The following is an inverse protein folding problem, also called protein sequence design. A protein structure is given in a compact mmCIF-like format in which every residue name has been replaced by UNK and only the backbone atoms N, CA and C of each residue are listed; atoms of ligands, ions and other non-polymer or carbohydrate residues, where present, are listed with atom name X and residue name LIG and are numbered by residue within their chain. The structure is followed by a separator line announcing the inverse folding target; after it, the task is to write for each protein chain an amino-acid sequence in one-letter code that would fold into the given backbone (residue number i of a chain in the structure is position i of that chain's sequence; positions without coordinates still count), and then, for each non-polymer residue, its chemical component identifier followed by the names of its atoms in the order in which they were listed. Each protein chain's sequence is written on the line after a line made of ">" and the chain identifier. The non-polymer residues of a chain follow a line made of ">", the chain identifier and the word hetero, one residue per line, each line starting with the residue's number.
data_IF_634564625116
#
_entry.id   IF_634564625116
#
_cell.length_a   1.000
_cell.length_b   1.000
_cell.length_c   1.000
_cell.angle_alpha   90.00
_cell.angle_beta   90.00
_cell.angle_gamma   90.00
#
_symmetry.space_group_name_H-M   'P 1'
#
loop_
_entity.id
_entity.type
_entity.pdbx_description
1 polymer ?
#
# COMPACT_ATOMS: atom_id res chain seq x y z
N UNK A 1 -15.91 14.88 5.04
CA UNK A 1 -14.78 14.97 5.73
C UNK A 1 -15.29 15.55 7.10
N UNK A 2 -14.70 15.29 8.10
CA UNK A 2 -15.03 14.99 9.48
C UNK A 2 -14.10 15.48 10.23
N UNK A 3 -14.70 16.32 11.38
CA UNK A 3 -14.06 16.72 12.84
C UNK A 3 -13.98 15.74 14.05
N UNK A 4 -12.69 16.32 14.96
CA UNK A 4 -13.15 15.27 15.89
C UNK A 4 -14.20 15.07 16.57
N UNK A 5 -14.25 16.78 17.42
CA UNK A 5 -15.33 17.29 17.79
C UNK A 5 -16.72 16.97 17.41
N UNK A 6 -17.33 16.53 16.18
CA UNK A 6 -18.41 16.20 15.98
C UNK A 6 -18.75 14.68 16.20
N UNK A 7 -18.15 14.49 16.07
CA UNK A 7 -17.77 12.71 16.88
C UNK A 7 -18.53 12.52 17.85
N UNK A 8 -19.86 12.43 17.80
CA UNK A 8 -21.04 11.30 19.00
C UNK A 8 -20.90 10.06 19.17
N UNK A 9 -20.40 9.32 18.62
CA UNK A 9 -20.43 7.59 19.02
C UNK A 9 -19.80 7.43 19.92
N UNK A 10 -20.41 6.53 21.15
CA UNK A 10 -19.72 6.66 22.14
C UNK A 10 -18.59 5.95 22.48
N UNK A 11 -18.34 4.90 21.50
CA UNK A 11 -16.77 4.00 21.14
C UNK A 11 -15.76 4.89 20.90
N UNK A 12 -15.98 5.40 19.72
CA UNK A 12 -15.22 6.38 18.94
C UNK A 12 -14.88 7.27 19.55
N UNK A 13 -15.87 7.64 21.02
CA UNK A 13 -15.37 8.92 21.77
C UNK A 13 -14.56 8.31 23.10
N UNK A 14 -15.14 7.34 22.96
CA UNK A 14 -13.89 6.64 24.43
C UNK A 14 -12.36 6.01 24.09
N UNK A 15 -12.31 6.22 22.92
CA UNK A 15 -10.70 5.91 21.98
C UNK A 15 -10.41 7.08 21.68
N UNK A 16 -10.90 8.44 21.26
CA UNK A 16 -10.01 9.84 21.08
C UNK A 16 -10.40 10.85 22.36
N UNK A 17 -10.89 10.51 23.47
CA UNK A 17 -11.49 11.25 25.20
C UNK A 17 -11.26 10.60 25.61
N UNK A 18 -10.08 9.54 25.97
CA UNK A 18 -10.73 8.71 27.34
C UNK A 18 -10.48 9.55 28.89
N UNK A 19 -11.36 9.03 29.24
CA UNK A 19 -11.54 9.57 30.88
C UNK A 19 -12.48 10.92 30.70
N UNK A 20 -13.03 11.35 29.52
CA UNK A 20 -13.84 12.38 29.99
C UNK A 20 -15.16 12.32 30.81
N UNK A 21 -15.28 12.93 31.68
CA UNK A 21 -14.35 14.28 32.10
C UNK A 21 -13.50 14.82 32.57
N UNK A 22 -12.76 13.61 32.72
CA UNK A 22 -11.11 13.86 33.36
C UNK A 22 -9.82 13.79 32.48
N UNK A 23 -8.66 14.72 32.77
CA UNK A 23 -8.06 14.34 32.05
C UNK A 23 -7.63 12.99 31.34
N UNK A 24 -7.58 12.93 29.82
CA UNK A 24 -6.26 11.76 29.31
C UNK A 24 -5.19 11.08 29.83
N UNK A 25 -5.24 9.88 30.19
CA UNK A 25 -3.65 9.21 30.90
C UNK A 25 -2.43 9.83 30.55
N UNK A 26 -1.76 10.35 31.38
CA UNK A 26 -0.27 10.66 30.82
C UNK A 26 0.43 10.10 29.55
N UNK A 27 0.58 10.89 28.88
CA UNK A 27 1.52 10.56 27.17
C UNK A 27 0.04 9.52 26.54
N UNK A 28 -0.78 10.16 26.63
CA UNK A 28 -2.08 10.08 25.52
C UNK A 28 -1.99 10.52 24.41
N UNK A 29 -1.50 11.78 24.44
CA UNK A 29 -1.27 12.69 23.55
C UNK A 29 0.40 13.22 23.48
N UNK A 30 0.56 13.31 21.92
CA UNK A 30 2.21 13.55 21.86
C UNK A 30 2.28 15.02 22.36
N UNK A 31 3.45 15.16 22.74
CA UNK A 31 4.30 16.26 23.20
C UNK A 31 4.81 17.42 22.41
N UNK A 32 4.63 16.59 20.93
CA UNK A 32 4.53 17.34 19.75
C UNK A 32 3.83 17.31 18.27
N UNK A 33 3.34 17.80 17.79
CA UNK A 33 2.10 17.73 17.12
C UNK A 33 2.96 17.24 15.72
N UNK A 34 2.47 16.08 15.14
CA UNK A 34 3.14 15.38 14.10
C UNK A 34 1.96 16.15 12.90
N UNK A 35 2.77 16.68 11.89
CA UNK A 35 1.50 17.24 11.15
C UNK A 35 1.14 17.11 9.69
N UNK A 36 2.06 15.83 9.40
CA UNK A 36 1.64 15.31 8.21
C UNK A 36 0.34 14.35 8.39
N UNK A 37 0.43 13.90 9.03
CA UNK A 37 -0.43 12.55 9.29
C UNK A 37 -1.34 12.35 10.12
N UNK A 38 -1.03 12.25 11.72
CA UNK A 38 -1.44 11.59 13.52
C UNK A 38 -2.09 12.50 14.33
N UNK A 39 -1.21 14.08 13.21
CA UNK A 39 -1.47 15.20 14.72
C UNK A 39 -1.11 14.90 15.60
N UNK A 40 -2.04 14.98 16.86
CA UNK A 40 -1.47 15.10 18.65
C UNK A 40 -1.73 13.75 18.75
N UNK A 41 -2.84 12.83 18.63
CA UNK A 41 -2.75 11.69 18.83
C UNK A 41 -1.53 10.85 18.84
N UNK A 42 -1.30 9.35 18.84
CA UNK A 42 -1.02 8.15 18.68
C UNK A 42 -1.45 7.70 17.30
N UNK A 43 -0.44 6.90 16.43
CA UNK A 43 -0.56 6.33 15.60
C UNK A 43 -1.75 4.86 15.88
N UNK A 44 -1.70 4.50 16.81
CA UNK A 44 -2.04 3.41 17.38
C UNK A 44 -3.84 3.98 17.96
N UNK A 45 -4.19 5.07 18.25
CA UNK A 45 -5.35 5.29 18.64
C UNK A 45 -5.56 6.10 17.28
N UNK A 46 -5.30 6.99 16.67
CA UNK A 46 -5.88 6.94 15.20
C UNK A 46 -6.10 5.85 14.16
N UNK A 47 -5.32 4.77 14.77
CA UNK A 47 -5.49 3.67 13.45
C UNK A 47 -6.31 2.77 14.26
N UNK A 48 -6.73 3.08 15.52
CA UNK A 48 -8.25 2.48 16.33
C UNK A 48 -9.22 2.90 15.51
N UNK A 49 -8.99 4.36 16.39
CA UNK A 49 -10.53 5.28 15.39
C UNK A 49 -10.99 5.34 13.80
N UNK A 50 -10.00 5.38 13.25
CA UNK A 50 -10.28 5.19 11.77
C UNK A 50 -10.70 3.78 11.23
N UNK A 51 -10.01 2.85 12.31
CA UNK A 51 -10.91 1.17 11.81
C UNK A 51 -12.13 0.94 12.17
N UNK A 52 -12.64 1.65 13.37
CA UNK A 52 -13.84 1.46 13.76
C UNK A 52 -14.68 2.44 12.89
N UNK A 53 -14.17 3.91 12.81
CA UNK A 53 -15.27 4.31 12.09
C UNK A 53 -15.63 3.86 10.69
N UNK A 54 -13.97 3.61 9.51
CA UNK A 54 -14.83 3.26 8.54
C UNK A 54 -15.42 2.20 8.44
N UNK A 55 -15.97 1.11 9.39
CA UNK A 55 -16.34 -0.40 9.29
C UNK A 55 -17.94 0.40 10.42
N UNK A 56 -17.83 1.09 10.82
CA UNK A 56 -19.63 1.75 11.40
C UNK A 56 -20.17 2.16 9.88
N UNK A 57 -19.16 3.35 9.20
CA UNK A 57 -20.04 4.03 8.24
C UNK A 57 -20.16 2.55 6.89
N UNK A 58 -19.39 1.64 6.74
CA UNK A 58 -19.81 0.77 5.48
C UNK A 58 -21.24 0.09 6.35
N UNK A 59 -21.14 -0.65 7.62
CA UNK A 59 -22.48 -0.88 8.28
C UNK A 59 -23.22 0.11 7.90
N UNK A 60 -23.24 1.24 8.21
CA UNK A 60 -24.17 2.07 7.76
C UNK A 60 -25.10 2.35 6.47
N UNK A 61 -23.92 2.21 5.98
CA UNK A 61 -24.32 2.16 4.28
C UNK A 61 -25.07 1.01 3.69
N UNK A 62 -24.60 -0.45 4.32
CA UNK A 62 -25.22 -1.63 4.34
C UNK A 62 -27.05 -1.67 4.88
N UNK A 63 -27.42 -0.43 5.22
CA UNK A 63 -28.37 -0.50 6.65
C UNK A 63 -28.37 -1.14 7.75
N UNK A 64 -27.23 -1.50 7.89
CA UNK A 64 -27.01 -2.35 9.25
C UNK A 64 -26.40 -1.23 10.76
N UNK A 65 -26.63 -1.97 11.77
CA UNK A 65 -25.87 -0.97 12.71
C UNK A 65 -24.59 -2.25 12.50
N UNK A 66 -23.00 -1.51 12.56
CA UNK A 66 -21.87 -2.61 13.23
C UNK A 66 -22.35 -2.87 15.26
N UNK A 67 -21.48 -3.89 14.99
CA UNK A 67 -21.58 -4.52 16.81
C UNK A 67 -20.60 -4.47 17.27
N UNK A 68 -20.35 -3.07 18.30
CA UNK A 68 -19.32 -2.47 19.08
C UNK A 68 -18.66 -3.52 19.99
N UNK A 69 -18.77 -5.11 20.16
CA UNK A 69 -18.80 -5.82 20.66
C UNK A 69 -17.25 -6.47 19.20
N UNK A 70 -17.49 -6.26 18.22
CA UNK A 70 -16.20 -6.44 17.50
C UNK A 70 -14.89 -6.22 17.80
N UNK A 71 -14.98 -4.75 18.17
CA UNK A 71 -14.00 -4.20 18.30
C UNK A 71 -13.82 -4.39 19.90
N UNK A 72 -14.05 -4.94 20.72
CA UNK A 72 -13.34 -5.37 22.28
C UNK A 72 -12.08 -5.28 22.26
N UNK A 73 -11.20 -6.71 21.65
CA UNK A 73 -10.10 -6.57 21.46
C UNK A 73 -9.22 -5.72 20.53
N UNK A 74 -9.62 -5.03 19.81
CA UNK A 74 -9.15 -3.59 18.82
C UNK A 74 -8.65 -2.74 19.79
N UNK A 75 -9.41 -2.22 21.14
CA UNK A 75 -9.22 -1.37 22.36
C UNK A 75 -8.46 -2.01 22.80
N UNK A 76 -7.77 -3.08 23.60
CA UNK A 76 -6.89 -3.35 24.31
C UNK A 76 -5.17 -3.13 23.61
N UNK A 77 -5.25 -2.52 22.34
CA UNK A 77 -3.93 -1.83 21.45
C UNK A 77 -3.54 -1.18 22.34
N UNK A 78 -2.04 -0.94 22.57
CA UNK A 78 -1.90 0.38 22.56
C UNK A 78 -2.03 1.47 21.88
N UNK A 79 -2.03 2.72 22.64
CA UNK A 79 -2.27 4.20 22.15
C UNK A 79 -0.94 4.52 20.53
N UNK A 80 -0.37 4.24 21.39
CA UNK A 80 0.83 4.56 20.67
C UNK A 80 1.82 3.44 19.81
N UNK A 81 2.37 3.70 19.08
CA UNK A 81 3.61 2.79 18.91
C UNK A 81 4.58 2.93 18.77
N UNK A 82 5.29 1.75 19.57
CA UNK A 82 6.88 2.37 20.12
C UNK A 82 8.03 2.69 18.98
N UNK A 83 8.89 3.79 19.27
CA UNK A 83 9.61 4.25 17.78
C UNK A 83 10.38 3.00 17.48
N UNK A 84 10.86 1.71 18.10
CA UNK A 84 11.79 0.94 17.46
C UNK A 84 11.25 -0.16 17.39
N UNK A 85 9.68 -0.57 17.41
CA UNK A 85 8.87 -1.65 17.72
C UNK A 85 8.14 -1.69 16.06
N UNK A 86 8.58 -3.32 16.46
CA UNK A 86 7.04 -4.49 15.52
C UNK A 86 6.45 -4.11 15.52
N UNK A 87 5.51 -4.18 14.85
CA UNK A 87 3.78 -3.63 14.78
C UNK A 87 3.25 -5.57 15.33
N UNK A 88 4.18 -5.90 16.54
CA UNK A 88 3.87 -7.25 17.10
C UNK A 88 2.68 -7.00 18.09
N UNK A 89 2.59 -5.44 18.73
CA UNK A 89 1.52 -5.48 19.67
C UNK A 89 -0.03 -5.10 19.11
N UNK A 90 0.15 -5.24 17.85
CA UNK A 90 -1.18 -4.55 17.41
C UNK A 90 -1.15 -5.96 16.79
N UNK A 91 -1.38 -6.83 16.98
CA UNK A 91 -1.44 -8.92 16.69
C UNK A 91 -2.51 -9.05 17.64
N UNK A 92 -3.27 -10.07 17.42
CA UNK A 92 -3.97 -10.88 18.02
C UNK A 92 -3.34 -12.34 18.14
N UNK A 93 -3.52 -13.11 19.16
CA UNK A 93 -3.41 -14.55 18.97
C UNK A 93 -4.64 -15.27 18.35
N UNK A 94 -4.11 -15.59 17.15
CA UNK A 94 -5.29 -17.03 16.83
C UNK A 94 -6.24 -17.73 17.87
N UNK A 95 -5.83 -17.85 18.98
CA UNK A 95 -6.64 -18.71 19.70
C UNK A 95 -7.96 -17.53 20.71
N UNK A 96 -9.20 -18.60 19.95
CA UNK A 96 -10.24 -17.57 20.76
C UNK A 96 -10.76 -16.36 19.81
N UNK A 97 -9.78 -15.94 18.97
CA UNK A 97 -10.19 -14.83 17.92
C UNK A 97 -10.61 -14.88 17.07
N UNK A 98 -11.78 -14.10 16.41
CA UNK A 98 -12.89 -14.50 15.46
C UNK A 98 -12.37 -14.02 14.46
N UNK A 99 -12.39 -14.40 13.18
CA UNK A 99 -12.08 -14.11 11.55
C UNK A 99 -11.82 -12.35 11.45
N UNK A 100 -13.19 -12.00 12.11
CA UNK A 100 -13.49 -10.83 11.85
C UNK A 100 -12.58 -9.86 12.88
N UNK A 101 -12.27 -10.14 14.24
CA UNK A 101 -11.55 -9.56 14.95
C UNK A 101 -10.07 -9.97 14.29
N UNK A 102 -9.62 -10.41 13.86
CA UNK A 102 -8.41 -10.87 13.27
C UNK A 102 -8.43 -9.55 11.77
N UNK A 103 -9.40 -9.75 10.94
CA UNK A 103 -9.55 -8.60 9.71
C UNK A 103 -8.92 -7.14 10.70
N UNK A 104 -10.10 -7.10 11.19
CA UNK A 104 -9.90 -5.47 12.34
C UNK A 104 -8.37 -5.40 12.62
N UNK A 105 -7.98 -6.20 13.82
CA UNK A 105 -6.90 -5.77 13.36
C UNK A 105 -5.50 -5.73 12.76
N UNK A 106 -5.70 -6.38 11.62
CA UNK A 106 -4.82 -6.56 9.98
C UNK A 106 -5.36 -5.60 9.88
N UNK A 107 -6.24 -4.61 9.93
CA UNK A 107 -6.91 -3.01 9.45
C UNK A 107 -6.36 -2.28 10.34
N UNK A 108 -6.19 -2.28 11.66
CA UNK A 108 -5.29 -1.51 12.40
C UNK A 108 -3.95 -1.17 11.96
N UNK A 109 -2.92 -1.88 11.90
CA UNK A 109 -1.91 -2.56 11.43
C UNK A 109 -1.66 -1.70 10.18
N UNK A 110 -2.42 -1.80 9.09
CA UNK A 110 -2.27 -1.42 7.79
C UNK A 110 -2.18 0.00 7.90
N UNK A 111 -3.72 0.49 8.58
CA UNK A 111 -3.47 2.36 8.75
C UNK A 111 -2.65 2.68 9.39
N UNK A 112 -1.73 2.26 10.41
CA UNK A 112 -0.45 3.00 11.02
C UNK A 112 0.47 2.48 10.28
N UNK A 113 0.73 1.61 9.23
CA UNK A 113 2.13 1.32 8.18
C UNK A 113 1.49 2.79 7.40
N UNK A 114 0.03 2.88 6.66
CA UNK A 114 0.18 3.97 6.26
C UNK A 114 0.59 5.31 6.38
N UNK A 115 0.29 5.23 7.64
CA UNK A 115 0.84 6.85 8.33
C UNK A 115 2.31 6.79 8.18
N UNK A 116 2.70 5.46 8.68
CA UNK A 116 4.64 5.41 8.54
C UNK A 116 4.81 6.02 7.12
N UNK A 117 4.15 5.87 6.42
CA UNK A 117 4.41 6.09 4.49
C UNK A 117 4.28 7.31 4.85
N UNK A 118 3.43 7.87 4.46
CA UNK A 118 2.49 9.44 4.88
C UNK A 118 3.89 10.00 5.47
N UNK A 119 4.05 10.09 6.59
CA UNK A 119 5.39 10.83 7.33
C UNK A 119 6.33 10.55 6.79
N UNK A 120 7.17 9.94 6.17
CA UNK A 120 8.11 9.57 5.19
C UNK A 120 8.49 10.17 4.01
N UNK A 121 7.35 10.17 3.30
CA UNK A 121 6.77 10.94 1.95
C UNK A 121 7.26 12.52 1.84
N UNK A 122 6.08 12.69 3.29
CA UNK A 122 6.33 14.49 3.92
C UNK A 122 7.40 14.78 4.44
N UNK A 123 8.54 13.73 4.69
CA UNK A 123 9.69 14.45 5.51
C UNK A 123 10.64 14.46 4.25
N UNK A 124 10.80 13.59 3.25
CA UNK A 124 11.19 13.63 1.74
C UNK A 124 10.63 14.92 0.97
N UNK A 125 9.77 15.30 1.32
CA UNK A 125 8.93 16.63 0.42
C UNK A 125 9.51 17.90 1.28
N UNK A 126 9.82 18.08 2.64
CA UNK A 126 10.28 18.78 3.15
C UNK A 126 11.99 18.96 2.63
N UNK A 127 12.28 17.81 2.96
CA UNK A 127 13.92 18.08 2.64
C UNK A 127 14.54 18.53 1.42
N UNK A 128 13.46 18.04 0.74
CA UNK A 128 13.69 18.50 -0.96
C UNK A 128 13.52 20.03 -1.03
N UNK A 129 12.57 20.17 -0.36
CA UNK A 129 12.00 21.96 -0.41
C UNK A 129 12.79 23.10 0.46
N UNK A 130 13.96 22.44 1.49
CA UNK A 130 14.73 22.70 1.97
C UNK A 130 15.79 22.81 1.48
N UNK A 131 16.29 21.70 0.48
CA UNK A 131 17.36 22.27 0.03
C UNK A 131 17.32 22.95 -1.27
N UNK A 132 16.37 23.50 -1.64
CA UNK A 132 16.03 24.51 -2.53
C UNK A 132 16.04 25.83 -2.34
N UNK A 133 16.12 25.99 -1.16
CA UNK A 133 15.99 27.11 -0.31
C UNK A 133 17.88 27.30 0.36
N UNK A 134 18.47 28.09 -0.03
CA UNK A 134 19.85 28.39 0.32
C UNK A 134 19.93 29.57 0.43
N UNK A 135 20.35 29.92 1.61
CA UNK A 135 20.80 31.39 1.95
C UNK A 135 21.15 32.27 1.08
N UNK A 136 20.85 32.95 0.10
CA UNK A 136 21.17 34.13 -1.25
C UNK A 136 21.69 35.40 0.06
N UNK A 137 23.12 35.43 0.62
CA UNK A 137 23.78 36.23 1.08
C UNK A 137 23.61 37.42 0.06
N UNK A 138 23.37 38.93 0.60
CA UNK A 138 23.42 40.05 -0.03
C UNK A 138 24.04 40.16 -1.45
N UNK A 139 23.72 40.73 -2.05
CA UNK A 139 24.09 41.64 -3.61
C UNK A 139 23.05 42.32 -4.42
N UNK A 140 23.22 43.64 -4.24
CA UNK A 140 22.52 44.24 -4.92
C UNK A 140 23.08 45.01 -6.40
N UNK A 141 22.22 44.48 -7.24
CA UNK A 141 22.06 44.43 -8.60
C UNK A 141 20.69 44.38 -9.32
N UNK A 142 20.68 45.69 -10.08
CA UNK A 142 19.34 46.30 -10.84
C UNK A 142 18.94 45.21 -12.27
N UNK A 143 17.59 45.28 -11.98
CA UNK A 143 17.02 44.30 -13.36
C UNK A 143 17.49 44.55 -14.67
N UNK A 144 16.98 43.89 -15.88
CA UNK A 144 15.50 43.63 -16.04
C UNK A 144 15.01 41.92 -16.53
N UNK A 145 14.09 41.17 -16.48
CA UNK A 145 13.32 40.72 -17.55
C UNK A 145 13.59 39.05 -17.98
N UNK A 146 12.84 38.54 -17.27
CA UNK A 146 11.96 37.29 -17.72
C UNK A 146 11.47 36.07 -16.94
N UNK A 147 10.87 35.74 -16.97
CA UNK A 147 9.72 34.51 -16.55
C UNK A 147 9.32 34.60 -15.11
N UNK A 148 7.60 34.57 -15.05
CA UNK A 148 6.77 33.63 -14.63
C UNK A 148 6.83 33.70 -13.36
N UNK A 149 5.97 34.78 -12.33
CA UNK A 149 5.22 35.05 -11.33
C UNK A 149 3.99 33.84 -11.95
N UNK A 150 4.35 32.71 -11.15
CA UNK A 150 3.11 31.92 -10.49
C UNK A 150 2.60 32.62 -9.13
N UNK A 151 1.33 33.23 -9.71
CA UNK A 151 0.51 33.89 -8.74
C UNK A 151 -0.77 32.76 -8.31
N UNK A 152 -0.84 32.35 -7.40
CA UNK A 152 -1.64 30.85 -6.92
C UNK A 152 -2.62 31.91 -6.35
N UNK A 153 -4.29 31.60 -7.28
CA UNK A 153 -5.60 32.11 -7.54
C UNK A 153 -5.99 30.84 -6.82
N UNK A 154 -6.38 31.17 -5.43
CA UNK A 154 -7.97 30.24 -5.08
C UNK A 154 -9.16 30.39 -6.17
N UNK A 155 -9.77 29.59 -6.79
CA UNK A 155 -11.20 29.88 -6.79
C UNK A 155 -12.03 28.87 -6.59
N UNK A 156 -12.92 29.52 -5.28
CA UNK A 156 -14.32 29.32 -4.84
C UNK A 156 -15.19 28.93 -5.35
N UNK A 157 -15.47 27.67 -5.90
CA UNK A 157 -16.50 27.05 -6.72
C UNK A 157 -16.59 25.52 -6.57
N UNK A 158 -17.78 25.24 -6.13
CA UNK A 158 -18.65 24.11 -5.76
C UNK A 158 -18.43 23.53 -7.24
N UNK A 159 -17.84 22.33 -7.43
CA UNK A 159 -18.83 21.44 -8.22
C UNK A 159 -18.15 20.11 -7.19
N UNK A 160 -19.88 19.24 -7.82
CA UNK A 160 -19.78 17.42 -7.07
C UNK A 160 -19.76 16.71 -8.23
N UNK A 161 -19.02 15.34 -8.13
CA UNK A 161 -18.59 14.75 -8.81
C UNK A 161 -17.71 13.91 -9.19
N UNK A 162 -17.30 12.30 -8.76
CA UNK A 162 -16.57 11.53 -8.76
C UNK A 162 -15.21 12.06 -9.40
N UNK A 163 -14.13 10.71 -9.00
CA UNK A 163 -13.12 10.13 -9.44
C UNK A 163 -11.58 10.98 -9.14
N UNK A 164 -11.70 9.92 -7.48
CA UNK A 164 -10.36 9.69 -7.08
C UNK A 164 -10.04 8.40 -7.06
N UNK A 165 -9.80 7.86 -8.49
CA UNK A 165 -9.09 6.43 -8.27
C UNK A 165 -7.87 6.88 -9.78
N UNK A 166 -6.83 7.18 -9.76
CA UNK A 166 -6.18 7.83 -11.12
C UNK A 166 -5.00 7.81 -10.73
N UNK A 167 -4.32 7.39 -10.06
CA UNK A 167 -2.73 7.43 -10.01
C UNK A 167 -1.70 6.04 -9.74
N UNK A 168 -2.48 5.25 -8.29
CA UNK A 168 -2.39 4.04 -8.37
C UNK A 168 -2.23 2.56 -9.14
N UNK A 169 -3.53 3.01 -10.16
CA UNK A 169 -4.04 1.69 -10.92
C UNK A 169 -3.30 1.99 -12.11
N UNK A 170 -2.67 2.99 -12.46
CA UNK A 170 -1.64 2.90 -13.96
C UNK A 170 -0.59 2.21 -13.53
N UNK A 171 0.04 2.05 -12.30
CA UNK A 171 1.53 1.36 -12.00
C UNK A 171 1.39 0.12 -11.86
N UNK A 172 0.06 -0.79 -11.35
CA UNK A 172 -0.05 -2.01 -11.15
C UNK A 172 -0.61 -2.31 -12.55
N UNK A 173 -1.03 -1.90 -13.45
CA UNK A 173 -1.16 -2.05 -14.92
C UNK A 173 0.29 -2.64 -15.75
N UNK A 174 1.18 -1.25 -15.15
CA UNK A 174 2.49 -1.51 -15.84
C UNK A 174 3.60 -2.70 -15.48
N UNK A 175 3.19 -2.94 -14.42
CA UNK A 175 3.90 -4.09 -13.65
C UNK A 175 3.71 -5.08 -14.11
N UNK A 176 1.90 -5.32 -14.47
CA UNK A 176 1.57 -6.93 -14.71
C UNK A 176 1.58 -6.87 -15.99
N UNK A 177 1.84 -5.79 -16.86
CA UNK A 177 2.04 -5.76 -18.10
C UNK A 177 3.28 -6.27 -18.72
N UNK A 178 4.36 -5.69 -17.89
CA UNK A 178 6.11 -6.24 -17.77
C UNK A 178 6.61 -7.57 -17.04
N UNK A 179 5.35 -7.94 -16.21
CA UNK A 179 5.42 -9.65 -15.30
C UNK A 179 4.93 -10.32 -16.87
N UNK A 180 3.97 -10.25 -17.36
CA UNK A 180 3.02 -10.97 -18.43
C UNK A 180 4.24 -11.13 -19.89
N UNK A 181 4.87 -10.02 -20.10
CA UNK A 181 5.54 -10.01 -21.03
C UNK A 181 7.40 -10.69 -20.82
N UNK A 182 7.38 -10.88 -19.88
CA UNK A 182 8.14 -11.50 -19.06
C UNK A 182 8.24 -13.23 -19.01
N UNK A 183 6.85 -13.97 -18.50
CA UNK A 183 5.89 -14.96 -18.79
C UNK A 183 6.21 -15.74 -20.00
N UNK A 184 5.18 -14.38 -20.85
CA UNK A 184 5.38 -14.69 -22.45
C UNK A 184 6.76 -15.28 -22.80
N UNK A 185 8.10 -14.08 -22.89
CA UNK A 185 9.18 -14.94 -23.42
C UNK A 185 9.65 -15.96 -22.56
N UNK A 186 9.65 -16.28 -21.67
CA UNK A 186 9.94 -17.38 -21.16
C UNK A 186 9.46 -18.77 -21.55
N UNK A 187 7.95 -18.38 -21.75
CA UNK A 187 7.19 -19.33 -22.21
C UNK A 187 7.56 -19.91 -23.96
N UNK A 188 7.83 -18.47 -24.58
CA UNK A 188 8.24 -18.78 -25.97
C UNK A 188 9.71 -19.70 -26.22
N UNK A 189 10.49 -19.00 -24.95
CA UNK A 189 12.08 -19.89 -24.98
C UNK A 189 12.38 -21.36 -25.00
N UNK A 190 10.83 -21.76 -23.69
CA UNK A 190 10.38 -23.13 -23.45
C UNK A 190 10.56 -23.59 -24.46
N UNK A 191 8.99 -22.95 -25.54
CA UNK A 191 8.65 -23.68 -26.39
C UNK A 191 9.55 -23.76 -27.74
N UNK A 192 10.44 -22.93 -28.18
CA UNK A 192 11.65 -22.99 -29.32
C UNK A 192 12.49 -24.13 -28.65
N UNK A 193 13.28 -24.38 -26.91
CA UNK A 193 14.02 -25.78 -26.74
C UNK A 193 13.23 -26.79 -27.43
N UNK A 194 11.66 -26.44 -26.69
CA UNK A 194 10.87 -28.04 -27.24
C UNK A 194 11.05 -28.45 -28.50
N UNK A 195 11.09 -27.32 -29.44
CA UNK A 195 10.50 -27.54 -30.89
C UNK A 195 12.43 -28.26 -31.35
N UNK A 196 13.17 -27.38 -30.52
CA UNK A 196 14.63 -27.59 -31.13
C UNK A 196 15.23 -29.26 -30.81
N UNK A 197 14.60 -29.36 -29.48
CA UNK A 197 15.22 -30.64 -29.26
C UNK A 197 13.93 -31.60 -30.41
N UNK A 198 12.99 -31.43 -30.50
CA UNK A 198 11.97 -31.85 -31.39
C UNK A 198 12.78 -32.74 -33.02
N UNK A 199 13.18 -31.09 -33.80
CA UNK A 199 14.42 -31.03 -34.53
C UNK A 199 15.32 -32.14 -34.77
N UNK A 200 16.07 -32.04 -33.52
CA UNK A 200 17.51 -32.71 -33.37
C UNK A 200 17.43 -34.52 -33.50
N UNK A 201 15.76 -34.82 -33.22
CA UNK A 201 15.70 -36.03 -33.03
C UNK A 201 15.10 -36.64 -34.54
N UNK A 202 14.67 -35.60 -35.53
CA UNK A 202 14.52 -35.96 -36.46
C UNK A 202 15.31 -35.98 -37.72
N UNK A 203 16.24 -35.18 -37.43
CA UNK A 203 17.32 -35.38 -38.67
C UNK A 203 18.51 -36.69 -37.97
N UNK A 204 18.08 -37.65 -36.60
CA UNK A 204 18.54 -38.91 -36.91
C UNK A 204 18.38 -39.85 -37.60
N UNK A 205 17.15 -40.01 -38.28
CA UNK A 205 16.76 -41.38 -39.23
C UNK A 205 16.32 -40.60 -40.94
N UNK A 206 17.23 -40.11 -41.37
CA UNK A 206 17.06 -39.99 -42.84
C UNK A 206 18.60 -39.74 -43.56
N UNK A 207 19.56 -40.90 -42.91
CA UNK A 207 20.79 -41.06 -43.61
C UNK A 207 20.96 -42.66 -43.66
N UNK A 208 20.05 -43.83 -44.04
CA UNK A 208 19.82 -44.65 -44.23
C UNK A 208 19.10 -45.40 -45.09
N UNK A 209 19.17 -44.67 -46.30
CA UNK A 209 19.28 -45.17 -47.87
C UNK A 209 19.77 -45.01 -48.89
N UNK A 210 21.15 -45.34 -49.42
CA UNK A 210 21.15 -45.69 -50.78
C UNK A 210 22.33 -46.41 -51.02
N UNK A 211 22.48 -48.59 -51.76
CA UNK A 211 23.91 -48.08 -52.34
C UNK A 211 24.25 -49.48 -51.53
N UNK A 212 23.67 -51.04 -52.50
CA UNK A 212 24.39 -51.45 -53.12
C UNK A 212 24.40 -53.13 -52.98
N UNK A 213 23.28 -53.87 -53.31
CA UNK A 213 23.59 -55.68 -53.66
C UNK A 213 25.33 -55.69 -54.39
N UNK A 214 25.33 -57.15 -53.69
CA UNK A 214 25.82 -58.67 -53.66
C UNK A 214 25.01 -59.61 -53.69
N UNK A 215 24.38 -60.23 -54.79
CA UNK A 215 23.75 -61.81 -54.77
C UNK A 215 24.47 -62.80 -54.22
N UNK A 216 24.67 -63.82 -53.71
CA UNK A 216 24.67 -65.42 -54.79
C UNK A 216 24.35 -66.71 -53.31
N UNK A 217 23.17 -66.83 -53.78
CA UNK A 217 22.82 -68.09 -53.16
C UNK A 217 23.44 -69.65 -54.00
N UNK A 218 23.14 -70.70 -53.56
CA UNK A 218 23.16 -71.37 -52.65
C UNK A 218 23.66 -72.79 -52.62
N UNK A 219 23.65 -74.29 -52.35
CA UNK A 219 23.80 -75.55 -52.03
C UNK A 219 25.25 -75.52 -51.19
N UNK A 220 25.49 -76.75 -50.61
CA UNK A 220 24.90 -78.21 -50.27
C UNK A 220 25.41 -79.14 -49.36
N UNK A 221 24.78 -80.01 -48.66
CA UNK A 221 25.44 -82.28 -48.62
C UNK A 221 24.46 -82.22 -49.59
#
# INVERSE_FOLDING_TARGET
>A
MWMFCDITDPLLRSILFPNEPNPPPPGFLRDTCEIAVDGWFGSGTIGKARTVMRVKIQSMMDGRAADDRDFARLLSFPDHVAPDSSLADFTLDPEGTSSREMQLATDVRASIKASWKGQLDAAGARAGARANVAPSAGGVAVAPDAARTKRVQWSEGVDMGEEEQSEGEEEALEEAEMLEAQVAAAADAVEAAATAAEEEANDLDEELDEGGDMDVEPSKP
#
